data_IF_756347948548
#
_entry.id   IF_756347948548
#
_cell.length_a   1.000
_cell.length_b   1.000
_cell.length_c   1.000
_cell.angle_alpha   90.00
_cell.angle_beta   90.00
_cell.angle_gamma   90.00
#
_symmetry.space_group_name_H-M   'P 1'
#
loop_
_entity.id
_entity.type
_entity.pdbx_description
1 polymer ?
#
# COMPACT_ATOMS: atom_id res chain seq x y z
N UNK A 1 8.31 -30.83 19.48
CA UNK A 1 7.01 -30.62 19.84
C UNK A 1 6.74 -30.38 18.12
N UNK A 2 5.61 -30.96 17.51
CA UNK A 2 4.18 -30.06 17.04
C UNK A 2 4.09 -28.99 17.18
N UNK A 3 4.20 -27.47 16.36
CA UNK A 3 3.93 -26.53 16.84
C UNK A 3 2.30 -26.28 16.35
N UNK A 4 1.21 -24.98 16.76
CA UNK A 4 0.36 -24.92 16.53
C UNK A 4 -0.04 -25.42 15.21
N UNK A 5 -1.23 -26.03 15.04
CA UNK A 5 -2.58 -26.21 14.04
C UNK A 5 -2.40 -25.09 12.79
N UNK A 6 -2.86 -25.76 11.80
CA UNK A 6 -2.94 -24.25 10.40
C UNK A 6 -4.35 -23.15 11.19
N UNK A 7 -5.03 -23.68 11.84
CA UNK A 7 -6.49 -23.39 12.28
C UNK A 7 -6.48 -22.93 13.41
N UNK A 8 -5.45 -23.16 13.99
CA UNK A 8 -4.56 -22.20 15.50
C UNK A 8 -4.03 -20.91 15.42
N UNK A 9 -2.90 -21.29 13.94
CA UNK A 9 -2.67 -19.97 13.42
C UNK A 9 -3.13 -19.34 13.29
N UNK A 10 -4.36 -19.25 12.10
CA UNK A 10 -5.70 -18.12 11.48
C UNK A 10 -5.99 -17.78 12.71
N UNK A 11 -6.92 -18.47 13.67
CA UNK A 11 -7.50 -17.78 14.77
C UNK A 11 -6.23 -16.95 15.22
N UNK A 12 -5.25 -17.56 16.08
CA UNK A 12 -4.44 -16.76 17.39
C UNK A 12 -3.70 -15.14 16.13
N UNK A 13 -3.92 -15.15 14.94
CA UNK A 13 -3.50 -14.07 13.91
C UNK A 13 -4.70 -13.08 13.76
N UNK A 14 -6.06 -13.69 14.04
CA UNK A 14 -7.32 -13.04 14.04
C UNK A 14 -7.76 -12.71 12.18
N UNK A 15 -6.95 -14.12 11.32
CA UNK A 15 -7.32 -13.86 9.84
C UNK A 15 -8.74 -14.36 9.58
N UNK A 16 -8.95 -13.74 8.13
CA UNK A 16 -10.69 -14.46 7.83
C UNK A 16 -9.82 -14.67 6.40
N UNK A 17 -10.78 -16.07 6.00
CA UNK A 17 -10.62 -16.48 4.64
C UNK A 17 -11.79 -15.46 3.63
N UNK A 18 -11.08 -15.10 2.41
CA UNK A 18 -11.77 -14.43 1.70
C UNK A 18 -11.24 -15.03 0.54
N UNK A 19 -12.74 -14.71 -0.53
CA UNK A 19 -12.15 -15.20 -1.98
C UNK A 19 -11.79 -14.81 -2.65
N UNK A 20 -10.68 -14.85 -3.05
CA UNK A 20 -9.62 -13.85 -4.22
C UNK A 20 -9.91 -14.02 -5.62
N UNK A 21 -10.64 -13.42 -6.08
CA UNK A 21 -10.83 -14.12 -8.00
C UNK A 21 -9.13 -14.01 -8.38
N UNK A 22 -8.09 -13.03 -7.89
CA UNK A 22 -6.90 -12.85 -8.67
C UNK A 22 -5.98 -14.44 -7.99
N UNK A 23 -6.19 -14.66 -6.97
CA UNK A 23 -5.26 -15.93 -6.71
C UNK A 23 -6.46 -17.51 -6.21
N UNK A 24 -6.23 -17.92 -7.27
CA UNK A 24 -6.76 -19.58 -7.05
C UNK A 24 -6.71 -20.64 -5.66
N UNK A 25 -6.47 -19.56 -5.01
CA UNK A 25 -6.30 -20.25 -3.15
C UNK A 25 -6.57 -19.80 -2.27
N UNK A 26 -7.22 -20.25 -1.00
CA UNK A 26 -7.52 -19.41 0.08
C UNK A 26 -6.64 -18.37 0.57
N UNK A 27 -6.76 -17.25 0.32
CA UNK A 27 -6.70 -16.10 0.99
C UNK A 27 -7.11 -15.63 2.04
N UNK A 28 -5.83 -15.57 3.24
CA UNK A 28 -6.45 -15.36 4.73
C UNK A 28 -6.14 -13.92 5.38
N UNK A 29 -6.62 -12.99 5.83
CA UNK A 29 -6.27 -11.67 5.68
C UNK A 29 -7.04 -10.96 7.49
N UNK A 30 -6.64 -10.00 7.39
CA UNK A 30 -6.75 -9.30 8.94
C UNK A 30 -7.74 -7.96 8.29
N UNK A 31 -9.02 -7.98 8.91
CA UNK A 31 -9.87 -6.99 8.27
C UNK A 31 -9.33 -5.43 8.69
N UNK A 32 -9.37 -4.45 8.01
CA UNK A 32 -9.13 -2.94 8.86
C UNK A 32 -10.54 -1.90 8.96
N UNK A 33 -10.80 -2.27 10.20
CA UNK A 33 -11.61 -1.69 11.22
C UNK A 33 -13.23 -2.03 10.23
N UNK A 34 -13.30 -3.33 9.96
CA UNK A 34 -14.37 -4.12 9.37
C UNK A 34 -14.41 -4.21 8.16
N UNK A 35 -13.74 -3.84 7.30
CA UNK A 35 -13.86 -3.81 5.76
C UNK A 35 -12.58 -5.07 5.38
N UNK A 36 -13.16 -5.58 4.88
CA UNK A 36 -12.10 -6.83 4.51
C UNK A 36 -11.90 -6.26 2.33
N UNK A 37 -11.33 -6.22 2.20
CA UNK A 37 -10.60 -5.76 0.58
C UNK A 37 -9.99 -6.84 -0.35
N UNK A 38 -10.15 -7.39 -1.10
CA UNK A 38 -9.32 -8.10 -2.08
C UNK A 38 -8.21 -7.35 -2.85
N UNK A 39 -7.38 -8.28 -3.11
CA UNK A 39 -6.01 -7.73 -3.75
C UNK A 39 -6.34 -6.66 -5.28
N UNK A 40 -7.06 -6.42 -5.85
CA UNK A 40 -7.19 -5.75 -6.58
C UNK A 40 -8.00 -4.46 -6.19
N UNK A 41 -9.20 -4.51 -4.99
CA UNK A 41 -9.01 -2.86 -4.73
C UNK A 41 -7.68 -2.08 -4.14
N UNK A 42 -6.58 -3.36 -3.52
CA UNK A 42 -5.72 -3.20 -3.02
C UNK A 42 -5.17 -2.18 -3.56
N UNK A 43 -4.64 -2.95 -5.14
CA UNK A 43 -3.92 -2.28 -6.64
C UNK A 43 -4.49 -0.88 -6.38
N UNK A 44 -5.78 -1.05 -6.85
CA UNK A 44 -6.63 0.50 -7.13
C UNK A 44 -6.16 1.51 -6.02
N UNK A 45 -6.37 1.25 -5.18
CA UNK A 45 -6.18 2.38 -3.79
C UNK A 45 -4.42 2.58 -3.78
N UNK A 46 -3.67 1.60 -3.82
CA UNK A 46 -2.44 2.45 -4.15
C UNK A 46 -1.80 2.90 -5.52
N UNK A 47 -2.49 2.42 -6.40
CA UNK A 47 -2.06 3.02 -7.53
C UNK A 47 -2.94 4.82 -7.99
N UNK A 48 -4.07 4.50 -6.76
CA UNK A 48 -4.53 5.91 -6.55
C UNK A 48 -3.66 6.83 -5.17
N UNK A 49 -3.21 6.58 -4.31
CA UNK A 49 -2.12 7.05 -3.71
C UNK A 49 -1.01 7.33 -4.24
N UNK A 50 -0.47 6.90 -4.92
CA UNK A 50 0.78 7.01 -6.44
C UNK A 50 0.44 8.53 -7.29
N UNK A 51 -0.59 8.14 -7.54
CA UNK A 51 -0.96 9.27 -8.57
C UNK A 51 -1.48 11.03 -7.71
N UNK A 52 -2.27 10.74 -6.73
CA UNK A 52 -2.19 11.67 -5.30
C UNK A 52 -1.17 12.28 -5.12
N UNK A 53 0.38 11.77 -4.62
CA UNK A 53 1.53 11.77 -4.45
C UNK A 53 2.08 12.64 -5.18
N UNK A 54 1.98 12.29 -6.82
CA UNK A 54 2.63 13.21 -7.73
C UNK A 54 1.68 13.88 -8.45
N UNK A 55 0.23 14.38 -8.58
CA UNK A 55 -0.61 15.30 -8.34
C UNK A 55 -0.74 16.36 -7.44
N UNK A 56 0.07 16.15 -6.11
CA UNK A 56 0.06 17.07 -4.90
C UNK A 56 1.46 17.62 -5.07
N UNK A 57 2.41 17.04 -5.74
CA UNK A 57 3.84 17.50 -6.76
C UNK A 57 3.57 18.40 -7.83
N UNK A 58 2.60 18.68 -8.38
CA UNK A 58 2.12 18.76 -9.45
C UNK A 58 3.16 18.62 -10.85
N UNK A 59 3.79 17.10 -10.90
CA UNK A 59 4.41 16.52 -11.85
C UNK A 59 3.89 16.10 -12.65
N UNK A 60 4.08 16.70 -14.08
CA UNK A 60 3.56 15.54 -14.73
C UNK A 60 3.86 14.40 -15.41
N UNK A 61 3.28 13.46 -15.74
CA UNK A 61 3.99 12.07 -15.99
C UNK A 61 5.22 12.12 -16.73
N UNK A 62 5.02 12.68 -17.94
CA UNK A 62 5.96 12.94 -19.07
C UNK A 62 7.65 13.39 -18.50
N UNK A 63 7.24 14.01 -17.19
CA UNK A 63 8.29 14.44 -16.41
C UNK A 63 8.96 13.55 -15.28
N UNK A 64 8.00 12.64 -14.84
CA UNK A 64 8.33 11.87 -13.85
C UNK A 64 8.48 10.50 -14.44
N UNK A 65 8.08 10.16 -15.14
CA UNK A 65 8.54 9.13 -15.88
C UNK A 65 9.72 8.99 -16.44
N UNK A 66 10.46 9.49 -16.84
CA UNK A 66 12.06 9.87 -17.99
C UNK A 66 12.80 9.54 -16.24
N UNK A 67 12.80 10.49 -15.35
CA UNK A 67 13.59 10.54 -13.90
C UNK A 67 13.25 8.99 -13.31
N UNK A 68 12.32 7.98 -13.21
CA UNK A 68 12.04 6.70 -12.93
C UNK A 68 13.23 5.47 -13.81
N UNK A 69 13.41 6.35 -15.21
CA UNK A 69 13.97 5.36 -16.47
C UNK A 69 13.06 4.94 -17.01
N UNK A 70 11.46 5.33 -17.18
CA UNK A 70 10.46 4.76 -17.65
C UNK A 70 10.08 5.49 -19.07
N UNK A 71 8.88 5.26 -19.75
CA UNK A 71 8.55 6.09 -20.79
C UNK A 71 7.14 6.43 -19.96
N UNK A 72 6.65 7.17 -20.74
CA UNK A 72 4.89 8.23 -19.72
C UNK A 72 4.02 6.80 -19.64
N UNK A 73 3.56 5.75 -20.72
CA UNK A 73 2.88 4.74 -20.75
C UNK A 73 3.07 3.97 -19.65
N UNK A 74 4.42 3.50 -19.28
CA UNK A 74 4.60 2.68 -18.62
C UNK A 74 4.68 3.04 -16.89
N UNK A 75 4.44 4.18 -17.10
CA UNK A 75 4.44 5.06 -15.61
C UNK A 75 2.69 5.25 -15.42
N UNK A 76 2.14 5.50 -16.20
CA UNK A 76 0.50 5.47 -16.12
C UNK A 76 -0.31 4.26 -16.12
N UNK A 77 0.97 3.20 -16.42
CA UNK A 77 -0.24 1.80 -15.84
C UNK A 77 0.15 1.40 -14.83
N UNK A 78 1.25 2.18 -13.56
CA UNK A 78 1.33 2.08 -12.47
C UNK A 78 0.02 3.07 -11.71
N UNK A 79 -0.48 3.97 -12.08
CA UNK A 79 -1.43 5.01 -11.52
C UNK A 79 -2.83 4.23 -12.25
N UNK A 80 -3.18 3.50 -13.23
CA UNK A 80 -4.19 2.97 -13.08
C UNK A 80 -4.79 1.33 -12.61
N UNK A 81 -3.53 0.99 -11.92
CA UNK A 81 -3.62 -0.04 -11.50
C UNK A 81 -3.52 -1.79 -12.42
N UNK A 82 -3.35 -1.14 -13.64
CA UNK A 82 -2.90 -2.09 -14.81
C UNK A 82 -1.59 -2.98 -14.96
N UNK A 83 -0.50 -2.32 -13.87
CA UNK A 83 0.51 -2.97 -13.56
C UNK A 83 1.06 -3.07 -12.21
N UNK A 84 1.95 -3.58 -11.38
CA UNK A 84 2.51 -3.64 -9.96
C UNK A 84 3.79 -2.63 -10.19
N UNK A 85 3.85 -1.97 -9.27
CA UNK A 85 5.42 -1.48 -9.16
C UNK A 85 6.66 -2.41 -8.62
N UNK A 86 7.76 -2.95 -8.87
CA UNK A 86 8.20 -3.97 -7.37
C UNK A 86 8.45 -2.85 -6.53
N UNK A 87 9.11 -3.68 -5.29
CA UNK A 87 9.52 -2.85 -4.24
C UNK A 87 10.32 -1.55 -4.44
N UNK A 88 11.45 -2.04 -5.00
CA UNK A 88 12.33 -1.25 -5.39
C UNK A 88 11.82 -0.43 -5.98
N UNK A 89 11.13 -0.01 -7.32
CA UNK A 89 10.42 0.56 -7.87
C UNK A 89 9.88 1.52 -7.28
N UNK A 90 8.67 1.18 -6.27
CA UNK A 90 8.01 2.09 -5.62
C UNK A 90 9.47 2.96 -4.48
N UNK A 91 9.80 2.24 -3.88
CA UNK A 91 11.27 3.12 -3.53
C UNK A 91 11.52 4.56 -4.18
N UNK A 92 11.99 4.40 -5.43
CA UNK A 92 12.64 4.90 -6.14
C UNK A 92 11.36 5.80 -6.74
N UNK A 93 10.27 5.78 -6.78
CA UNK A 93 9.23 6.50 -6.62
C UNK A 93 8.77 7.57 -5.57
N UNK A 94 9.05 7.11 -4.39
CA UNK A 94 8.86 8.05 -2.93
C UNK A 94 10.14 8.68 -2.72
N UNK A 95 11.42 8.57 -3.73
CA UNK A 95 12.38 9.31 -3.27
C UNK A 95 12.06 10.62 -4.32
N UNK A 96 11.59 10.37 -5.72
CA UNK A 96 11.64 11.22 -6.94
C UNK A 96 9.68 12.21 -6.14
N UNK A 97 9.00 11.66 -5.62
CA UNK A 97 8.11 12.05 -4.82
C UNK A 97 8.18 12.76 -3.89
N UNK A 98 9.37 12.65 -2.95
CA UNK A 98 9.01 12.76 -1.65
C UNK A 98 8.58 12.22 -0.80
N UNK A 99 7.66 11.35 -0.98
CA UNK A 99 6.48 10.68 -0.22
C UNK A 99 6.99 9.56 1.13
N UNK A 100 6.49 9.36 2.13
CA UNK A 100 7.15 8.24 3.14
C UNK A 100 6.50 6.73 2.03
N UNK A 101 7.02 5.56 1.99
CA UNK A 101 6.06 4.51 1.40
C UNK A 101 4.87 4.10 2.65
N UNK A 102 5.26 4.52 3.60
CA UNK A 102 3.79 4.63 5.09
C UNK A 102 2.82 5.21 4.19
N UNK A 103 2.75 6.26 3.49
CA UNK A 103 1.57 7.19 3.30
C UNK A 103 1.15 6.57 1.77
N UNK A 104 1.96 5.70 1.00
CA UNK A 104 1.39 5.15 -0.15
C UNK A 104 0.37 3.97 0.66
N UNK A 105 0.85 3.50 1.35
CA UNK A 105 0.18 1.56 1.62
C UNK A 105 -0.59 2.07 3.05
N UNK A 106 -0.91 3.22 3.41
CA UNK A 106 -1.90 3.81 5.05
C UNK A 106 -3.16 3.19 4.35
N UNK A 107 -3.53 3.77 2.99
CA UNK A 107 -5.00 3.61 2.74
C UNK A 107 -5.68 2.65 2.81
N UNK A 108 -4.75 1.20 2.31
CA UNK A 108 -5.02 0.04 2.43
C UNK A 108 -4.95 -0.52 3.59
N UNK A 109 -4.27 -0.19 4.60
CA UNK A 109 -3.73 -0.93 5.33
C UNK A 109 -3.52 0.05 6.91
N UNK A 110 -4.60 0.57 7.19
CA UNK A 110 -4.55 1.33 8.42
C UNK A 110 -4.64 0.56 9.84
N UNK A 111 -5.57 -0.24 10.05
CA UNK A 111 -4.78 -0.97 11.23
C UNK A 111 -3.45 -1.73 11.48
N UNK A 112 -2.72 -1.97 10.65
CA UNK A 112 -0.88 -1.83 10.91
C UNK A 112 -0.43 -0.16 11.73
N UNK A 113 -1.63 0.73 11.77
CA UNK A 113 -1.08 1.28 12.60
C UNK A 113 -1.95 1.74 14.04
N UNK A 114 -2.82 1.25 14.40
CA UNK A 114 -3.64 1.01 15.42
C UNK A 114 -5.04 0.30 15.82
N UNK A 115 -5.37 -0.50 16.70
CA UNK A 115 -6.29 -1.20 16.48
C UNK A 115 -7.91 -0.44 16.14
N UNK A 116 -7.55 1.13 16.48
CA UNK A 116 -8.93 2.21 16.39
C UNK A 116 -8.17 3.59 15.21
N UNK A 117 -9.62 3.73 14.54
CA UNK A 117 -9.15 4.48 13.30
C UNK A 117 -8.12 5.52 13.98
N UNK A 118 -8.48 6.58 14.84
CA UNK A 118 -8.02 7.65 15.45
C UNK A 118 -6.64 6.98 15.85
N UNK A 119 -6.52 5.85 16.50
CA UNK A 119 -4.90 5.70 17.49
C UNK A 119 -4.39 5.35 15.63
N UNK A 120 -4.51 4.68 14.57
CA UNK A 120 -4.30 4.56 13.13
C UNK A 120 -3.53 6.09 12.59
N UNK A 121 -4.51 6.92 12.34
CA UNK A 121 -4.67 8.35 12.38
C UNK A 121 -3.21 9.30 13.14
N UNK A 122 -3.28 9.25 14.13
CA UNK A 122 -2.33 9.50 15.31
C UNK A 122 -0.95 9.34 15.05
N UNK A 123 -1.12 7.73 14.61
CA UNK A 123 0.48 7.32 14.57
C UNK A 123 1.09 7.40 13.75
N UNK A 124 -0.07 7.05 12.06
CA UNK A 124 0.56 7.95 10.77
C UNK A 124 1.14 9.03 10.82
N UNK A 125 0.16 9.97 11.82
CA UNK A 125 0.88 11.39 11.83
C UNK A 125 2.01 11.32 11.78
N UNK A 126 2.73 10.56 13.29
CA UNK A 126 3.57 10.80 14.16
C UNK A 126 5.08 10.16 12.70
N UNK A 127 4.59 8.95 12.53
CA UNK A 127 5.55 8.26 11.21
C UNK A 127 5.58 9.60 10.44
N UNK A 128 4.77 9.92 9.95
CA UNK A 128 4.74 11.24 8.64
C UNK A 128 5.88 11.96 9.11
N UNK A 129 5.41 12.87 10.41
CA UNK A 129 6.65 13.90 11.16
C UNK A 129 8.12 13.16 11.33
N UNK A 130 8.41 12.15 11.92
CA UNK A 130 9.29 11.62 12.01
C UNK A 130 10.36 10.91 10.67
N UNK A 131 9.33 10.70 9.15
CA UNK A 131 10.23 10.68 7.97
C UNK A 131 10.73 11.67 7.70
N UNK A 132 10.24 13.29 7.73
CA UNK A 132 10.41 14.07 7.04
C UNK A 132 11.75 14.80 8.11
N UNK A 133 11.55 14.42 9.02
CA UNK A 133 12.66 15.25 9.86
C UNK A 133 14.35 15.21 9.25
N UNK A 134 14.85 15.10 8.15
CA UNK A 134 15.99 14.68 7.64
C UNK A 134 15.93 15.16 6.33
N UNK A 135 15.06 15.91 5.70
CA UNK A 135 15.21 16.53 4.22
C UNK A 135 15.33 17.85 4.27
#
# INVERSE_FOLDING_TARGET
MAGPSFEEWISHLGLQQIDDPQIDKPVYRKTSFDVLELSAEIEKKISTSLRNARDRRKIPRSKLAPMLGLSDQVYNRYENAVSRPTVGRLLHICEVLNISPAEIVYPVAPHLWGEELAEAEARKSITREICYING
#
